data_IF_817797886659
#
_entry.id   IF_817797886659
#
_cell.length_a   1.000
_cell.length_b   1.000
_cell.length_c   1.000
_cell.angle_alpha   90.00
_cell.angle_beta   90.00
_cell.angle_gamma   90.00
#
_symmetry.space_group_name_H-M   'P 1'
#
loop_
_entity.id
_entity.type
_entity.pdbx_description
1 polymer ?
#
# COMPACT_ATOMS: atom_id res chain seq x y z
N UNK A 1 5.94 10.84 -8.90
CA UNK A 1 7.10 9.79 -8.96
C UNK A 1 6.11 8.32 -8.41
N UNK A 2 6.26 8.07 -9.21
CA UNK A 2 5.32 6.92 -9.03
C UNK A 2 6.12 5.38 -8.32
N UNK A 3 5.54 4.98 -7.28
CA UNK A 3 6.37 4.17 -5.97
C UNK A 3 6.19 2.68 -7.02
N UNK A 4 7.66 2.71 -7.26
CA UNK A 4 7.72 1.25 -8.48
C UNK A 4 8.89 0.80 -7.58
N UNK A 5 7.91 0.45 -6.42
CA UNK A 5 7.99 -0.83 -5.68
C UNK A 5 6.91 -1.26 -5.63
N UNK A 6 6.82 -2.95 -6.10
CA UNK A 6 5.67 -3.41 -5.90
C UNK A 6 5.70 -3.79 -4.36
N UNK A 7 5.27 -4.15 -3.66
CA UNK A 7 4.56 -4.71 -2.61
C UNK A 7 3.68 -5.68 -2.51
N UNK A 8 4.55 -6.86 -3.17
CA UNK A 8 4.10 -8.30 -2.87
C UNK A 8 3.68 -9.23 -2.24
N UNK A 9 2.34 -8.27 -1.77
CA UNK A 9 2.46 -9.56 -0.59
C UNK A 9 1.83 -10.74 -1.00
N UNK A 10 2.84 -11.43 -0.95
CA UNK A 10 2.95 -12.90 -0.84
C UNK A 10 1.91 -13.77 -0.36
N UNK A 11 0.22 -13.56 -0.98
CA UNK A 11 -0.55 -14.28 -1.12
C UNK A 11 -0.69 -14.97 -2.59
N UNK A 12 -1.34 -16.72 -2.46
CA UNK A 12 -0.92 -17.63 -3.17
C UNK A 12 -1.10 -17.48 -4.46
N UNK A 13 -2.08 -16.76 -5.00
CA UNK A 13 -1.87 -16.41 -6.66
C UNK A 13 -0.78 -15.96 -6.98
N UNK A 14 -0.05 -14.90 -6.09
CA UNK A 14 0.81 -13.87 -6.79
C UNK A 14 2.15 -14.67 -6.78
N UNK A 15 2.63 -16.47 -6.53
CA UNK A 15 3.77 -16.81 -7.20
C UNK A 15 3.66 -17.62 -8.43
N UNK A 16 2.26 -17.35 -8.90
CA UNK A 16 1.86 -18.04 -10.77
C UNK A 16 3.01 -17.45 -11.47
N UNK A 17 3.17 -18.60 -12.23
CA UNK A 17 4.59 -18.52 -13.27
C UNK A 17 4.08 -17.86 -14.26
N UNK A 18 2.80 -17.17 -14.15
CA UNK A 18 2.67 -16.37 -15.41
C UNK A 18 2.41 -14.91 -14.83
N UNK A 19 2.60 -14.47 -13.52
CA UNK A 19 3.01 -13.41 -12.20
C UNK A 19 4.40 -13.15 -12.56
N UNK A 20 5.21 -14.29 -12.30
CA UNK A 20 6.85 -14.11 -12.44
C UNK A 20 6.95 -13.94 -13.37
N UNK A 21 6.94 -14.45 -14.97
CA UNK A 21 6.96 -14.22 -16.29
C UNK A 21 7.24 -12.21 -16.36
N UNK A 22 6.01 -12.08 -15.96
CA UNK A 22 5.26 -10.60 -16.45
C UNK A 22 6.50 -10.01 -15.54
N UNK A 23 6.30 -9.90 -14.35
CA UNK A 23 7.84 -8.98 -13.55
C UNK A 23 8.81 -9.31 -14.07
N UNK A 24 9.72 -10.51 -14.66
CA UNK A 24 10.84 -10.45 -15.44
C UNK A 24 10.78 -9.63 -16.64
N UNK A 25 9.96 -9.63 -17.48
CA UNK A 25 9.65 -9.22 -18.63
C UNK A 25 9.14 -7.15 -18.41
N UNK A 26 9.18 -6.98 -17.41
CA UNK A 26 9.24 -5.59 -17.31
C UNK A 26 10.10 -5.01 -15.93
N UNK A 27 11.07 -6.11 -16.00
CA UNK A 27 12.44 -5.68 -15.14
C UNK A 27 11.77 -5.32 -13.75
N UNK A 28 11.32 -5.63 -13.25
CA UNK A 28 11.05 -5.62 -11.62
C UNK A 28 11.10 -6.24 -10.91
N UNK A 29 12.40 -5.57 -10.05
CA UNK A 29 13.05 -6.02 -9.09
C UNK A 29 12.14 -7.08 -8.09
N UNK A 30 11.73 -8.22 -8.00
CA UNK A 30 11.57 -9.07 -6.93
C UNK A 30 12.43 -8.76 -5.30
N UNK A 31 11.21 -8.10 -3.98
CA UNK A 31 12.01 -8.06 -2.96
C UNK A 31 11.51 -9.65 -2.32
N UNK A 32 13.06 -10.61 -2.21
CA UNK A 32 12.63 -11.71 -1.48
C UNK A 32 12.18 -11.59 -0.33
N UNK A 33 10.56 -11.07 -0.14
CA UNK A 33 10.07 -11.14 1.31
C UNK A 33 9.75 -12.81 2.17
N UNK A 34 9.85 -13.12 3.44
CA UNK A 34 9.45 -14.20 3.96
C UNK A 34 7.97 -14.69 3.90
N UNK A 35 7.20 -15.79 3.33
CA UNK A 35 5.92 -15.65 3.66
C UNK A 35 5.72 -15.98 5.26
N UNK A 36 4.79 -15.44 5.84
CA UNK A 36 4.75 -14.76 7.26
C UNK A 36 5.46 -13.97 8.05
N UNK A 37 5.83 -13.03 7.41
CA UNK A 37 6.18 -11.74 8.33
C UNK A 37 4.80 -11.13 8.61
N UNK A 38 4.30 -11.15 10.09
CA UNK A 38 3.30 -10.80 10.98
C UNK A 38 4.28 -9.17 10.76
N UNK A 39 5.17 -8.18 10.48
CA UNK A 39 5.85 -6.97 10.64
C UNK A 39 4.73 -6.44 9.31
N UNK A 40 3.99 -5.86 9.53
CA UNK A 40 3.52 -4.89 8.10
C UNK A 40 4.40 -4.31 7.24
N UNK A 41 3.99 -5.20 6.55
CA UNK A 41 4.70 -4.40 4.45
C UNK A 41 4.18 -2.86 5.05
N UNK A 42 5.59 -1.70 4.61
CA UNK A 42 5.12 -0.29 4.21
C UNK A 42 3.86 0.43 4.04
N UNK A 43 3.44 -0.58 3.06
CA UNK A 43 1.77 -0.18 2.55
C UNK A 43 0.87 -0.58 3.49
N UNK A 44 0.93 -1.32 3.91
CA UNK A 44 0.23 -1.73 5.36
C UNK A 44 0.00 -0.64 6.18
N UNK A 45 1.25 -0.22 7.09
CA UNK A 45 1.30 0.92 7.64
C UNK A 45 1.06 2.28 7.32
N UNK A 46 0.88 2.08 5.58
CA UNK A 46 0.13 3.53 5.15
C UNK A 46 -1.15 3.20 4.90
N UNK A 47 -1.64 2.11 4.86
CA UNK A 47 -3.00 2.36 5.00
C UNK A 47 -3.84 2.82 6.12
N UNK A 48 -3.13 1.93 7.43
CA UNK A 48 -3.44 1.68 8.66
C UNK A 48 -3.89 3.71 9.35
N UNK A 49 -2.44 4.39 8.12
CA UNK A 49 -3.03 5.44 8.76
C UNK A 49 -4.05 6.25 8.34
N UNK A 50 -4.03 5.66 6.67
CA UNK A 50 -4.90 6.40 5.86
C UNK A 50 -6.72 6.01 6.78
N UNK A 51 -7.03 4.70 7.27
CA UNK A 51 -8.20 4.14 7.56
C UNK A 51 -8.15 4.67 9.06
N UNK A 52 -7.22 4.90 10.08
CA UNK A 52 -7.41 5.91 10.85
C UNK A 52 -7.95 7.37 10.64
N UNK A 53 -6.95 7.98 9.68
CA UNK A 53 -7.84 9.55 8.84
C UNK A 53 -9.24 9.87 8.66
N UNK A 54 -9.25 8.57 7.73
CA UNK A 54 -10.92 8.25 7.06
C UNK A 54 -11.85 8.09 8.71
N UNK A 55 -11.69 7.22 9.92
CA UNK A 55 -12.44 7.41 10.64
C UNK A 55 -12.38 8.44 11.60
N UNK A 56 -11.68 9.45 11.64
CA UNK A 56 -11.44 10.92 11.95
C UNK A 56 -11.59 12.08 11.48
N UNK A 57 -12.56 11.76 10.38
CA UNK A 57 -13.23 12.96 9.14
C UNK A 57 -14.76 13.11 9.98
N UNK A 58 -15.51 14.52 9.51
CA UNK A 58 -16.55 14.59 10.03
C UNK A 58 -17.23 15.34 8.85
N UNK A 59 -18.39 15.07 8.02
CA UNK A 59 -18.82 14.15 8.43
C UNK A 59 -17.94 12.74 7.81
N UNK A 60 -18.53 11.61 8.49
CA UNK A 60 -17.75 10.52 8.55
C UNK A 60 -18.98 9.77 7.38
N UNK A 61 -17.89 9.35 5.76
CA UNK A 61 -18.21 9.14 4.47
C UNK A 61 -19.69 7.63 5.02
N UNK A 62 -20.68 7.92 4.25
CA UNK A 62 -22.24 7.11 4.17
C UNK A 62 -22.04 6.02 3.13
N UNK A 63 -21.39 6.47 2.39
CA UNK A 63 -21.49 5.64 0.28
C UNK A 63 -20.03 5.56 0.29
N UNK A 64 -20.52 4.91 -0.89
CA UNK A 64 -18.64 4.28 -1.73
C UNK A 64 -18.38 5.55 -2.55
N UNK A 65 -19.08 6.74 -2.97
CA UNK A 65 -18.44 7.58 -3.52
C UNK A 65 -17.72 8.99 -2.57
N UNK A 66 -18.88 9.24 -1.62
CA UNK A 66 -17.97 9.98 -0.25
C UNK A 66 -17.09 9.16 0.33
N UNK A 67 -16.85 7.70 0.35
CA UNK A 67 -15.41 6.97 1.05
C UNK A 67 -14.39 7.50 -0.32
N UNK A 68 -14.90 7.21 -1.34
CA UNK A 68 -13.41 7.73 -2.78
C UNK A 68 -12.92 8.71 -2.48
N UNK A 69 -14.18 9.84 -2.63
CA UNK A 69 -13.30 11.06 -2.42
C UNK A 69 -12.92 11.32 -0.96
N UNK A 70 -12.99 10.51 -0.28
CA UNK A 70 -12.46 10.52 1.01
C UNK A 70 -11.04 10.47 1.58
N UNK A 71 -11.06 9.31 0.53
CA UNK A 71 -9.95 8.65 0.12
C UNK A 71 -8.41 9.02 -0.18
N UNK A 72 -9.03 9.29 -1.56
CA UNK A 72 -8.24 10.59 -2.57
C UNK A 72 -7.69 11.99 -2.17
N UNK A 73 -8.44 12.79 -0.97
CA UNK A 73 -8.63 13.61 -0.38
C UNK A 73 -7.90 13.41 0.94
N UNK A 74 -7.57 12.43 1.55
CA UNK A 74 -6.87 12.18 2.46
C UNK A 74 -5.38 11.74 1.85
N UNK A 75 -5.19 10.90 0.93
CA UNK A 75 -3.87 10.58 0.61
C UNK A 75 -3.28 11.82 -0.34
N UNK A 76 -3.95 12.38 -1.04
CA UNK A 76 -2.98 13.76 -0.79
C UNK A 76 -2.21 14.35 -0.19
N UNK A 77 -3.05 14.35 1.07
CA UNK A 77 -3.32 15.24 2.30
C UNK A 77 -2.07 14.31 2.76
N UNK A 78 -1.44 13.62 2.72
CA UNK A 78 -0.45 12.49 3.65
C UNK A 78 0.92 13.36 3.08
N UNK A 79 1.68 13.31 3.86
CA UNK A 79 3.28 13.91 3.38
C UNK A 79 4.05 12.90 2.98
N UNK A 80 4.25 13.02 1.62
CA UNK A 80 5.79 12.23 1.38
C UNK A 80 6.72 11.89 2.30
N UNK A 81 6.99 12.72 3.22
CA UNK A 81 8.23 12.76 4.77
C UNK A 81 7.52 11.58 5.61
N UNK A 82 6.38 11.39 5.85
CA UNK A 82 5.37 10.55 6.75
C UNK A 82 5.55 9.33 5.77
N UNK A 83 5.43 8.53 4.37
CA UNK A 83 5.37 7.66 3.78
C UNK A 83 7.19 7.38 3.97
N UNK A 84 8.13 7.90 3.42
CA UNK A 84 9.42 7.43 3.66
C UNK A 84 10.05 7.44 5.51
N UNK A 85 8.87 8.04 6.26
CA UNK A 85 9.30 7.42 7.81
C UNK A 85 8.98 6.11 7.65
N UNK A 86 7.81 6.07 7.06
CA UNK A 86 7.46 4.12 7.50
C UNK A 86 7.83 3.60 6.66
N UNK A 87 8.42 3.59 5.42
CA UNK A 87 9.37 2.79 4.89
C UNK A 87 10.38 2.56 5.55
N UNK A 88 11.12 3.77 6.07
CA UNK A 88 12.27 3.93 7.11
C UNK A 88 12.52 3.00 8.60
N UNK A 89 11.29 3.04 9.02
CA UNK A 89 10.63 2.25 9.81
C UNK A 89 10.80 1.01 10.42
N UNK A 90 11.01 0.51 9.00
CA UNK A 90 10.80 -1.25 8.64
C UNK A 90 12.37 -1.30 8.94
#
# INVERSE_FOLDING_TARGET
MVIHVASVAFCWPHVARICTHFLEAENVPVLAWPAYSPDMSPIEHVWDVLDRRIRQRVPVPTNIQQLRTAIEEEWTNIPQATIDNLINSM
#
